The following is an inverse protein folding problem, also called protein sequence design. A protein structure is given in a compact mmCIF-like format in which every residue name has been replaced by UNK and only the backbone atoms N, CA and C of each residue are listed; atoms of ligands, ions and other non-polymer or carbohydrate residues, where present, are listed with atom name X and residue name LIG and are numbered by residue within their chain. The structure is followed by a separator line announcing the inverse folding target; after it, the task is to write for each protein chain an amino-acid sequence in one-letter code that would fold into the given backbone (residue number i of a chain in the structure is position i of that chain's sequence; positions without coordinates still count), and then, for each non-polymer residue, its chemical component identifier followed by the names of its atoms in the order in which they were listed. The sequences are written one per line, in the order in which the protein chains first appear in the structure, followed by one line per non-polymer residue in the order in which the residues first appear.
data_IF_282168286361
#
_entry.id   IF_282168286361
#
_cell.length_a   1.000
_cell.length_b   1.000
_cell.length_c   1.000
_cell.angle_alpha   90.00
_cell.angle_beta   90.00
_cell.angle_gamma   90.00
#
_symmetry.space_group_name_H-M   'P 1'
#
loop_
_entity.id
_entity.type
_entity.pdbx_description
1 polymer ?
#
# COMPACT_ATOMS: atom_id res chain seq x y z
N UNK A 1 -4.50 -14.42 58.75
CA UNK A 1 -3.85 -15.13 59.75
C UNK A 1 -4.73 -16.18 60.15
N UNK A 2 -4.05 -17.60 59.43
CA UNK A 2 -4.66 -18.34 60.00
C UNK A 2 -3.90 -19.56 58.49
N UNK A 3 -2.64 -19.55 59.28
CA UNK A 3 -2.02 -20.44 58.00
C UNK A 3 -0.54 -21.63 59.26
N UNK A 4 -0.83 -21.61 60.01
CA UNK A 4 0.44 -22.48 61.04
C UNK A 4 -0.22 -23.13 62.35
N UNK A 5 -1.76 -23.74 61.73
CA UNK A 5 -2.09 -24.87 62.81
C UNK A 5 -1.91 -26.04 62.15
N UNK A 6 -2.07 -26.29 60.91
CA UNK A 6 -2.06 -27.70 60.69
C UNK A 6 -0.95 -28.04 60.67
N UNK A 7 0.64 -27.44 60.34
CA UNK A 7 1.82 -27.71 60.07
C UNK A 7 2.37 -28.50 61.21
N UNK A 8 1.74 -28.27 62.68
CA UNK A 8 2.35 -28.43 64.45
C UNK A 8 1.54 -29.57 64.45
N UNK A 9 0.28 -29.87 63.86
CA UNK A 9 -0.44 -31.33 64.55
C UNK A 9 -0.04 -32.50 63.69
N UNK A 10 1.18 -32.35 62.60
CA UNK A 10 1.85 -33.21 61.84
C UNK A 10 3.18 -34.11 62.24
N UNK A 11 3.71 -33.22 63.22
CA UNK A 11 5.00 -33.20 63.50
C UNK A 11 4.79 -34.00 64.68
N UNK A 12 4.00 -34.17 65.51
CA UNK A 12 3.64 -34.76 66.88
C UNK A 12 3.29 -36.17 67.14
N UNK A 13 3.00 -36.82 65.93
CA UNK A 13 2.59 -38.04 65.46
C UNK A 13 3.80 -39.22 65.38
N UNK A 14 4.99 -38.27 65.09
CA UNK A 14 6.29 -38.95 64.38
C UNK A 14 7.15 -39.81 65.78
N UNK A 15 7.13 -39.19 66.68
CA UNK A 15 7.76 -39.39 67.77
C UNK A 15 7.57 -40.48 69.32
N UNK A 16 6.13 -41.06 68.69
CA UNK A 16 5.75 -42.04 69.80
C UNK A 16 5.66 -43.35 69.43
N UNK A 17 7.01 -44.35 68.58
CA UNK A 17 7.25 -45.29 68.37
C UNK A 17 8.37 -45.97 68.48
N UNK A 18 9.20 -45.56 69.29
CA UNK A 18 10.37 -45.81 69.50
C UNK A 18 10.47 -46.14 71.17
N UNK A 19 10.10 -47.24 71.94
CA UNK A 19 10.42 -48.40 73.13
C UNK A 19 9.96 -49.63 73.07
N UNK A 20 10.67 -50.82 72.64
CA UNK A 20 10.17 -51.78 73.34
C UNK A 20 11.16 -53.01 72.62
N UNK A 21 12.47 -53.12 73.52
CA UNK A 21 13.83 -53.91 73.60
C UNK A 21 13.12 -55.14 74.88
N UNK A 22 12.96 -56.47 74.34
CA UNK A 22 13.04 -57.22 75.46
C UNK A 22 13.90 -58.20 74.64
N UNK A 23 15.11 -59.16 75.37
CA UNK A 23 16.11 -60.10 74.89
C UNK A 23 15.32 -61.27 75.45
N UNK A 24 15.03 -62.36 74.56
CA UNK A 24 14.83 -63.76 75.51
C UNK A 24 16.12 -64.66 74.00
N UNK A 25 17.04 -65.09 74.95
CA UNK A 25 17.74 -66.05 74.51
C UNK A 25 17.53 -67.45 74.40
N UNK A 26 17.20 -68.21 73.15
CA UNK A 26 17.20 -69.77 72.98
C UNK A 26 17.92 -70.28 72.49
N UNK A 27 18.81 -70.64 72.67
CA UNK A 27 19.04 -72.38 72.32
C UNK A 27 19.60 -72.82 70.77
N UNK A 28 20.78 -72.78 70.67
CA UNK A 28 21.18 -73.35 69.08
C UNK A 28 21.13 -74.82 68.86
N UNK A 29 19.92 -75.31 68.40
CA UNK A 29 20.15 -76.82 68.44
C UNK A 29 19.96 -76.59 66.53
N UNK A 30 20.81 -76.67 65.89
CA UNK A 30 20.94 -76.90 64.49
C UNK A 30 19.91 -78.48 63.84
N UNK A 31 18.77 -77.72 63.43
CA UNK A 31 18.20 -78.84 62.67
C UNK A 31 18.44 -78.57 61.10
N UNK A 32 19.76 -79.82 61.20
CA UNK A 32 19.82 -80.20 59.85
C UNK A 32 18.83 -80.50 58.66
N UNK A 33 18.12 -79.31 58.28
CA UNK A 33 16.54 -80.84 57.33
C UNK A 33 17.05 -81.08 56.28
N UNK A 34 17.42 -81.92 55.93
CA UNK A 34 17.93 -82.64 54.59
C UNK A 34 16.36 -81.80 53.31
N UNK A 35 16.78 -80.81 52.42
CA UNK A 35 15.76 -80.51 51.40
C UNK A 35 16.16 -81.10 50.45
N UNK A 36 15.15 -82.15 50.07
CA UNK A 36 15.63 -82.91 48.39
C UNK A 36 15.50 -81.94 47.42
N UNK A 37 16.86 -81.31 46.73
CA UNK A 37 16.85 -80.54 45.89
C UNK A 37 16.51 -81.28 44.17
N UNK A 38 15.59 -80.93 43.35
CA UNK A 38 15.58 -81.14 42.35
C UNK A 38 16.27 -79.76 41.16
N UNK A 39 17.36 -80.50 40.72
CA UNK A 39 18.43 -79.87 39.35
C UNK A 39 16.81 -79.48 38.53
N UNK A 40 16.70 -78.53 38.25
CA UNK A 40 15.41 -77.81 37.28
C UNK A 40 16.27 -77.85 36.20
N UNK A 41 16.31 -78.58 34.93
CA UNK A 41 17.19 -78.45 33.89
C UNK A 41 16.46 -77.53 33.42
N UNK A 42 17.17 -76.33 33.21
CA UNK A 42 16.68 -75.14 32.88
C UNK A 42 16.31 -75.63 31.13
N UNK A 43 14.98 -75.30 31.05
CA UNK A 43 14.64 -75.87 29.63
C UNK A 43 15.15 -74.59 28.70
N UNK A 44 16.09 -74.61 27.66
CA UNK A 44 16.48 -73.65 26.30
C UNK A 44 15.15 -73.09 26.27
N UNK A 45 14.32 -73.56 26.49
CA UNK A 45 13.38 -72.67 25.91
C UNK A 45 13.32 -71.23 26.33
N UNK A 46 13.85 -70.79 25.01
CA UNK A 46 13.72 -69.44 24.74
C UNK A 46 12.25 -69.23 24.49
N UNK A 47 11.01 -68.98 25.24
CA UNK A 47 9.65 -68.37 25.22
C UNK A 47 9.90 -67.13 24.44
N UNK A 48 9.94 -67.15 22.88
CA UNK A 48 9.60 -65.87 21.86
C UNK A 48 8.05 -65.47 22.22
N UNK A 49 8.02 -64.50 22.91
CA UNK A 49 7.25 -63.96 23.23
C UNK A 49 7.09 -62.87 22.11
N UNK A 50 5.84 -63.07 21.00
CA UNK A 50 6.05 -62.44 19.89
C UNK A 50 4.70 -61.27 20.52
N UNK A 51 5.75 -60.33 20.59
CA UNK A 51 4.55 -58.88 20.21
C UNK A 51 4.01 -58.79 18.98
N UNK A 52 2.78 -58.03 18.80
CA UNK A 52 2.45 -57.71 17.45
C UNK A 52 2.27 -56.03 18.13
N UNK A 53 2.76 -55.47 16.68
CA UNK A 53 2.87 -53.78 16.79
C UNK A 53 2.99 -53.50 15.28
N UNK A 54 2.10 -51.98 15.16
CA UNK A 54 1.93 -51.41 13.88
C UNK A 54 3.35 -50.43 14.06
N UNK A 55 4.07 -50.00 12.66
CA UNK A 55 5.09 -49.51 12.18
C UNK A 55 4.49 -48.10 11.47
N UNK A 56 3.98 -46.96 12.60
CA UNK A 56 3.55 -46.14 12.03
C UNK A 56 4.69 -44.76 11.47
N UNK A 57 4.85 -44.31 9.95
CA UNK A 57 5.59 -43.22 9.81
C UNK A 57 5.97 -42.43 10.62
N UNK A 58 6.85 -41.82 10.50
CA UNK A 58 7.46 -40.47 11.93
C UNK A 58 6.89 -39.27 11.44
N UNK A 59 7.12 -39.26 9.75
CA UNK A 59 6.29 -37.75 9.50
C UNK A 59 5.33 -38.28 8.43
N UNK A 60 4.01 -37.96 8.60
CA UNK A 60 2.80 -38.16 7.98
C UNK A 60 1.94 -36.72 7.46
N UNK A 61 2.00 -36.77 5.77
CA UNK A 61 1.66 -35.57 5.49
C UNK A 61 0.17 -35.40 4.55
N UNK A 62 -0.68 -34.84 5.10
CA UNK A 62 -2.01 -35.30 4.38
C UNK A 62 -2.50 -33.85 3.03
N UNK A 63 -1.58 -34.17 1.87
CA UNK A 63 -1.82 -33.31 0.63
C UNK A 63 -3.32 -33.20 0.41
N UNK A 64 -3.28 -31.65 0.43
CA UNK A 64 -5.01 -30.74 -0.21
C UNK A 64 -4.86 -30.02 -0.98
N UNK A 65 -5.68 -29.93 -1.80
CA UNK A 65 -5.95 -28.72 -2.59
C UNK A 65 -6.27 -27.75 -2.02
N UNK A 66 -5.71 -26.31 -2.58
CA UNK A 66 -6.20 -24.85 -1.72
C UNK A 66 -7.14 -24.59 -2.34
N UNK A 67 -7.64 -24.90 -3.28
CA UNK A 67 -9.25 -23.95 -4.11
C UNK A 67 -9.95 -25.71 -4.86
N UNK A 68 -11.12 -25.05 -5.07
CA UNK A 68 -11.80 -26.35 -5.09
C UNK A 68 -12.03 -26.58 -6.61
N UNK A 69 -12.45 -27.80 -7.29
CA UNK A 69 -12.25 -27.98 -8.45
C UNK A 69 -12.83 -29.07 -8.74
N UNK A 70 -12.51 -30.01 -9.75
CA UNK A 70 -12.24 -31.25 -10.48
C UNK A 70 -11.30 -31.77 -10.39
N UNK A 71 -11.01 -32.99 -9.97
CA UNK A 71 -9.60 -33.53 -10.75
C UNK A 71 -9.58 -34.04 -12.10
N UNK A 72 -9.12 -33.25 -13.18
CA UNK A 72 -8.54 -33.74 -13.94
C UNK A 72 -7.45 -34.60 -14.32
N UNK A 73 -6.83 -35.03 -13.58
CA UNK A 73 -5.80 -35.98 -13.82
C UNK A 73 -4.65 -36.28 -12.15
N UNK A 74 -4.70 -37.62 -12.28
CA UNK A 74 -3.80 -38.19 -11.27
C UNK A 74 -2.55 -38.68 -11.85
N UNK A 75 -0.84 -38.20 -11.09
CA UNK A 75 -0.15 -38.90 -11.96
C UNK A 75 0.88 -39.89 -11.10
N UNK A 76 -0.10 -40.16 -9.84
CA UNK A 76 0.68 -41.39 -8.72
C UNK A 76 -0.36 -42.08 -8.45
N UNK A 77 0.25 -43.25 -7.83
CA UNK A 77 -0.36 -44.35 -7.25
C UNK A 77 0.05 -44.52 -6.11
N UNK A 78 -0.47 -45.72 -5.07
CA UNK A 78 -0.35 -45.60 -4.27
C UNK A 78 1.02 -46.95 -4.08
N UNK A 79 2.11 -46.36 -3.32
CA UNK A 79 3.16 -47.07 -3.00
C UNK A 79 4.51 -46.29 -3.92
N UNK A 80 4.13 -45.13 -5.03
CA UNK A 80 4.72 -44.29 -6.06
C UNK A 80 5.47 -43.50 -4.85
N UNK A 81 7.20 -43.85 -4.99
CA UNK A 81 7.94 -42.69 -4.11
C UNK A 81 8.05 -41.09 -5.23
N UNK A 82 7.71 -40.46 -4.38
CA UNK A 82 7.82 -39.14 -5.13
C UNK A 82 8.63 -37.85 -4.55
N UNK A 83 9.30 -36.99 -5.02
CA UNK A 83 10.15 -36.25 -4.93
C UNK A 83 9.71 -34.72 -4.79
N UNK A 84 10.15 -34.08 -4.11
CA UNK A 84 9.81 -32.87 -3.57
C UNK A 84 9.57 -31.77 -4.89
N UNK A 85 8.44 -31.16 -5.15
CA UNK A 85 7.95 -30.65 -6.04
C UNK A 85 7.57 -31.22 -7.26
N UNK A 86 7.31 -32.52 -7.00
CA UNK A 86 6.89 -33.55 -8.22
C UNK A 86 5.23 -32.91 -8.22
N UNK A 87 4.58 -33.14 -9.63
CA UNK A 87 3.47 -32.55 -9.61
C UNK A 87 2.47 -33.98 -9.31
N UNK A 88 1.53 -34.47 -8.63
CA UNK A 88 0.75 -35.25 -8.22
C UNK A 88 -0.59 -35.31 -8.84
N UNK A 89 -1.54 -34.23 -8.93
CA UNK A 89 -2.10 -34.24 -9.14
C UNK A 89 -2.83 -32.72 -10.09
N UNK A 90 -3.44 -32.76 -10.88
CA UNK A 90 -3.87 -31.58 -11.15
C UNK A 90 -5.79 -31.20 -11.21
N UNK A 91 -6.22 -30.37 -10.67
CA UNK A 91 -7.51 -29.78 -11.08
C UNK A 91 -7.91 -29.01 -12.63
N UNK A 92 -9.32 -29.28 -13.17
CA UNK A 92 -9.13 -28.43 -14.34
C UNK A 92 -8.95 -27.08 -14.36
N UNK A 93 -8.39 -26.65 -15.33
CA UNK A 93 -7.57 -25.15 -14.89
C UNK A 93 -8.68 -24.15 -15.50
N UNK A 94 -9.46 -24.70 -16.23
CA UNK A 94 -9.76 -23.52 -17.31
C UNK A 94 -10.82 -22.63 -16.93
N UNK A 95 -10.69 -22.90 -15.38
CA UNK A 95 -11.76 -21.48 -14.84
C UNK A 95 -11.19 -20.67 -14.54
N UNK A 96 -9.99 -20.90 -13.92
CA UNK A 96 -8.79 -20.16 -12.97
C UNK A 96 -8.08 -19.58 -14.02
N UNK A 97 -8.07 -20.21 -15.41
CA UNK A 97 -7.17 -19.36 -16.56
C UNK A 97 -8.08 -18.35 -17.33
N UNK A 98 -9.95 -18.73 -17.05
CA UNK A 98 -10.55 -17.51 -17.39
C UNK A 98 -10.49 -15.95 -16.60
N UNK A 99 -10.57 -16.85 -14.92
CA UNK A 99 -10.18 -15.79 -14.19
C UNK A 99 -8.65 -15.02 -14.02
N UNK A 100 -7.56 -15.23 -14.52
CA UNK A 100 -6.32 -14.64 -15.14
C UNK A 100 -6.72 -13.66 -16.24
N UNK A 101 -7.48 -13.98 -16.96
CA UNK A 101 -7.55 -13.73 -18.35
C UNK A 101 -8.62 -12.00 -18.00
N UNK A 102 -8.94 -12.32 -17.48
CA UNK A 102 -10.06 -11.76 -17.05
C UNK A 102 -9.46 -10.15 -16.23
N UNK A 103 -8.41 -10.83 -14.66
CA UNK A 103 -7.76 -10.07 -14.00
C UNK A 103 -6.70 -9.33 -15.12
N UNK A 104 -6.15 -9.46 -15.70
CA UNK A 104 -5.40 -8.72 -16.97
C UNK A 104 -5.87 -8.06 -17.63
N UNK A 105 -7.14 -8.44 -18.29
CA UNK A 105 -8.12 -7.32 -19.19
C UNK A 105 -8.43 -6.44 -18.17
N UNK A 106 -8.63 -6.52 -16.61
CA UNK A 106 -9.12 -5.30 -16.09
C UNK A 106 -7.76 -4.46 -15.68
N UNK A 107 -6.51 -4.86 -15.38
CA UNK A 107 -5.24 -4.58 -15.49
C UNK A 107 -4.67 -3.84 -16.44
N UNK A 108 -4.66 -3.65 -17.49
CA UNK A 108 -4.69 -3.07 -18.75
C UNK A 108 -5.49 -1.66 -18.69
N UNK A 109 -6.88 -1.94 -18.46
CA UNK A 109 -8.02 -1.10 -18.49
C UNK A 109 -7.49 0.09 -17.39
N UNK A 110 -7.18 -0.37 -16.41
CA UNK A 110 -5.77 0.29 -15.10
C UNK A 110 -4.97 1.16 -15.40
N UNK A 111 -4.46 0.57 -16.52
CA UNK A 111 -3.14 0.82 -17.46
C UNK A 111 -3.30 2.14 -18.17
N UNK A 112 -4.36 1.73 -19.01
CA UNK A 112 -5.33 3.02 -20.07
C UNK A 112 -5.03 4.14 -19.37
N UNK A 113 -5.73 3.82 -18.05
CA UNK A 113 -6.28 5.08 -17.27
C UNK A 113 -5.44 5.59 -16.98
N UNK A 114 -4.28 4.94 -16.29
CA UNK A 114 -3.15 5.43 -15.58
C UNK A 114 -2.46 6.65 -16.84
N UNK A 115 -2.40 6.01 -17.81
CA UNK A 115 -1.77 6.49 -19.00
C UNK A 115 -2.28 8.07 -19.58
N UNK A 116 -4.02 8.00 -19.57
CA UNK A 116 -4.79 8.91 -19.49
C UNK A 116 -4.20 9.89 -18.77
N UNK A 117 -4.55 10.03 -17.76
CA UNK A 117 -4.35 11.09 -16.13
C UNK A 117 -2.69 11.55 -16.89
N UNK A 118 -1.94 11.36 -17.05
CA UNK A 118 -0.24 11.32 -16.95
C UNK A 118 -1.20 12.17 -18.34
N UNK A 119 -1.82 12.46 -19.16
CA UNK A 119 -1.41 12.72 -20.56
C UNK A 119 -2.46 14.48 -19.83
N UNK A 120 -3.04 14.12 -19.45
CA UNK A 120 -3.94 15.35 -18.54
C UNK A 120 -2.95 15.90 -17.84
N UNK A 121 -1.83 15.64 -16.94
CA UNK A 121 -0.95 16.58 -16.33
C UNK A 121 0.00 16.97 -17.28
N UNK A 122 0.26 16.74 -18.62
CA UNK A 122 1.24 17.62 -19.47
C UNK A 122 0.37 18.39 -20.29
N UNK A 123 -1.13 18.41 -20.16
CA UNK A 123 -1.56 19.53 -20.80
C UNK A 123 -2.22 20.50 -19.58
N UNK A 124 -1.89 19.98 -18.81
CA UNK A 124 -2.38 21.38 -17.95
C UNK A 124 -0.85 21.76 -17.34
N UNK A 125 0.29 21.41 -17.58
CA UNK A 125 1.37 21.71 -17.80
C UNK A 125 1.79 22.85 -18.60
N UNK A 126 1.03 21.96 -19.97
CA UNK A 126 1.15 23.89 -20.86
C UNK A 126 0.69 25.10 -20.82
N UNK A 127 -0.81 24.82 -19.86
CA UNK A 127 -1.65 25.74 -19.99
C UNK A 127 -1.00 26.69 -18.74
N UNK A 128 -0.13 26.38 -17.61
CA UNK A 128 0.35 27.17 -16.94
C UNK A 128 1.68 27.79 -17.78
N UNK A 129 2.14 27.01 -18.69
CA UNK A 129 3.23 27.94 -19.29
C UNK A 129 2.79 28.87 -20.14
N UNK A 130 1.42 28.73 -20.95
CA UNK A 130 1.13 29.61 -21.54
C UNK A 130 0.67 30.71 -20.63
N UNK A 131 -0.24 30.59 -19.39
CA UNK A 131 -0.71 31.65 -18.40
C UNK A 131 0.30 32.30 -17.92
N UNK A 132 1.73 31.82 -17.64
CA UNK A 132 2.75 32.64 -17.52
C UNK A 132 3.08 33.83 -18.59
N UNK A 133 3.39 33.31 -19.26
CA UNK A 133 3.73 33.92 -20.99
C UNK A 133 2.51 35.04 -21.45
N UNK A 134 1.30 34.91 -20.26
CA UNK A 134 0.17 36.01 -21.01
C UNK A 134 0.79 36.95 -19.61
N UNK A 135 0.92 36.18 -17.84
CA UNK A 135 1.89 37.21 -17.46
C UNK A 135 2.64 38.42 -17.66
N UNK A 136 3.46 37.58 -18.21
CA UNK A 136 4.88 38.32 -18.43
C UNK A 136 4.48 39.52 -19.75
N UNK A 137 3.71 39.06 -20.64
CA UNK A 137 2.94 40.07 -21.57
C UNK A 137 1.96 41.29 -20.74
N UNK A 138 1.29 40.76 -20.00
CA UNK A 138 0.69 41.67 -19.13
C UNK A 138 1.32 42.80 -18.69
N UNK A 139 2.04 41.97 -17.27
CA UNK A 139 3.45 43.05 -17.18
C UNK A 139 4.26 44.39 -18.42
N UNK A 140 4.80 43.99 -19.07
CA UNK A 140 5.18 44.61 -20.45
C UNK A 140 3.98 45.74 -20.74
N UNK A 141 3.01 45.43 -20.94
CA UNK A 141 2.02 46.16 -21.39
C UNK A 141 1.78 47.23 -19.85
N UNK A 142 1.64 46.97 -18.47
CA UNK A 142 1.83 47.66 -17.49
C UNK A 142 3.16 48.68 -17.85
N UNK A 143 4.12 48.41 -18.05
CA UNK A 143 5.28 49.01 -18.09
C UNK A 143 5.36 50.03 -19.30
N UNK A 144 4.65 49.56 -20.38
CA UNK A 144 4.42 50.96 -21.71
C UNK A 144 3.28 51.67 -21.12
N UNK A 145 1.97 51.10 -20.54
CA UNK A 145 1.22 52.27 -19.72
C UNK A 145 2.18 53.20 -18.98
N UNK A 146 2.58 52.52 -18.04
CA UNK A 146 3.09 53.63 -17.27
C UNK A 146 4.19 54.74 -17.45
N UNK A 147 5.14 54.46 -18.69
CA UNK A 147 5.73 55.14 -19.52
C UNK A 147 4.84 56.26 -20.51
N UNK A 148 3.69 55.74 -21.12
CA UNK A 148 2.74 56.82 -21.43
C UNK A 148 2.10 57.77 -20.34
N UNK A 149 1.80 57.38 -19.06
CA UNK A 149 1.05 57.96 -17.73
C UNK A 149 2.43 59.13 -17.79
N UNK A 150 3.57 58.28 -17.50
CA UNK A 150 4.95 59.45 -16.97
C UNK A 150 5.34 60.53 -17.93
N UNK A 151 4.95 60.59 -19.44
CA UNK A 151 5.23 61.13 -20.41
C UNK A 151 4.06 62.29 -20.14
N UNK A 152 2.95 62.15 -20.18
CA UNK A 152 1.47 62.75 -19.94
C UNK A 152 1.74 63.50 -18.77
N UNK A 153 2.16 63.06 -17.80
CA UNK A 153 2.96 63.97 -16.75
C UNK A 153 3.40 64.89 -16.62
N UNK A 154 4.60 64.63 -17.38
CA UNK A 154 5.51 65.73 -17.96
C UNK A 154 4.81 66.44 -18.54
N UNK A 155 4.39 66.19 -19.81
CA UNK A 155 3.98 67.23 -20.60
C UNK A 155 2.68 68.29 -19.84
N UNK A 156 2.31 67.99 -18.85
CA UNK A 156 1.29 68.56 -18.08
C UNK A 156 2.21 69.79 -17.30
N UNK A 157 3.26 68.98 -16.78
CA UNK A 157 4.33 69.44 -15.72
C UNK A 157 4.85 70.91 -16.38
N UNK A 158 5.14 70.81 -17.86
CA UNK A 158 4.74 71.78 -18.51
C UNK A 158 4.32 72.57 -18.65
N UNK A 159 3.29 72.39 -19.27
CA UNK A 159 1.98 73.26 -19.77
C UNK A 159 1.21 74.18 -18.86
N UNK A 160 1.91 73.27 -17.42
CA UNK A 160 1.32 74.59 -15.91
C UNK A 160 2.13 75.64 -15.66
N UNK A 161 3.60 74.94 -15.80
CA UNK A 161 4.67 76.38 -15.68
C UNK A 161 4.67 77.28 -16.96
N UNK A 162 4.73 76.44 -17.92
CA UNK A 162 4.00 77.72 -19.32
C UNK A 162 2.97 78.75 -18.67
N UNK A 163 1.85 78.15 -18.61
CA UNK A 163 0.81 78.76 -18.22
C UNK A 163 0.67 79.84 -16.72
N UNK A 164 1.73 79.62 -15.74
CA UNK A 164 1.30 80.44 -14.71
C UNK A 164 3.06 82.04 -15.16
N UNK A 165 3.61 81.12 -16.04
CA UNK A 165 4.81 82.46 -16.83
C UNK A 165 3.55 83.57 -17.48
N UNK A 166 2.60 82.65 -18.14
CA UNK A 166 2.13 83.62 -19.26
C UNK A 166 0.80 84.42 -18.02
N UNK A 167 0.50 84.00 -17.13
CA UNK A 167 -0.42 84.85 -16.03
C UNK A 167 0.17 85.97 -15.48
N UNK A 168 1.25 85.48 -15.51
CA UNK A 168 2.52 86.56 -14.63
C UNK A 168 2.43 87.62 -15.72
N UNK A 169 2.90 87.82 -16.75
CA UNK A 169 2.63 88.44 -17.80
C UNK A 169 1.32 89.54 -18.21
N UNK A 170 0.13 88.59 -18.06
CA UNK A 170 -1.18 89.00 -18.71
C UNK A 170 -1.38 89.66 -17.13
N UNK A 171 -0.73 89.85 -15.84
CA UNK A 171 -1.25 90.44 -14.90
C UNK A 171 -0.51 92.07 -15.26
N UNK A 172 0.63 91.66 -15.62
CA UNK A 172 1.02 92.96 -15.90
C UNK A 172 0.83 94.03 -17.26
N UNK A 173 0.07 93.79 -18.27
CA UNK A 173 -0.40 93.93 -19.29
C UNK A 173 0.64 93.72 -20.49
N UNK A 174 1.67 92.64 -20.41
CA UNK A 174 2.78 92.80 -21.23
C UNK A 174 2.27 91.47 -22.47
N UNK A 175 1.21 90.92 -22.17
CA UNK A 175 0.77 89.99 -23.48
C UNK A 175 -1.05 90.24 -23.43
N UNK A 176 -1.16 89.75 -24.86
CA UNK A 176 -2.35 89.89 -25.32
C UNK A 176 -3.30 88.61 -24.70
N UNK A 177 -4.47 89.04 -24.71
CA UNK A 177 -5.37 88.16 -23.92
C UNK A 177 -5.57 86.86 -24.94
N UNK A 178 -5.38 86.50 -26.01
CA UNK A 178 -5.19 85.20 -27.00
C UNK A 178 -4.07 84.22 -26.43
N UNK A 179 -3.15 84.88 -25.98
CA UNK A 179 -2.03 84.05 -25.56
C UNK A 179 -1.78 83.29 -24.37
N UNK A 180 -2.14 84.09 -23.36
CA UNK A 180 -3.10 83.35 -22.06
C UNK A 180 -4.15 82.63 -22.49
N UNK A 181 -5.40 82.80 -23.03
CA UNK A 181 -6.12 81.86 -23.65
C UNK A 181 -5.72 80.85 -24.01
N UNK A 182 -4.81 80.48 -24.80
CA UNK A 182 -4.18 79.50 -25.30
C UNK A 182 -3.50 78.70 -24.29
N UNK A 183 -2.44 79.81 -23.31
CA UNK A 183 -1.98 78.65 -22.52
C UNK A 183 -2.97 78.14 -21.39
N UNK A 184 -4.01 78.76 -21.29
CA UNK A 184 -5.20 77.80 -20.32
C UNK A 184 -5.70 76.70 -20.69
N UNK A 185 -6.05 77.37 -22.08
CA UNK A 185 -6.29 75.54 -22.85
C UNK A 185 -5.25 74.69 -23.28
N UNK A 186 -3.90 74.78 -23.55
CA UNK A 186 -2.87 73.85 -22.92
C UNK A 186 -2.80 73.20 -22.10
N UNK A 187 -3.47 74.26 -20.83
CA UNK A 187 -3.17 72.90 -19.39
C UNK A 187 -4.39 71.97 -19.55
N UNK A 188 -5.79 72.81 -20.30
CA UNK A 188 -7.35 71.63 -19.95
C UNK A 188 -6.61 70.57 -20.63
N UNK A 189 -5.85 70.29 -21.97
CA UNK A 189 -5.19 69.31 -22.42
C UNK A 189 -4.24 68.59 -22.13
N UNK A 190 -3.62 68.94 -21.35
CA UNK A 190 -2.73 68.18 -20.91
C UNK A 190 -3.08 67.23 -19.45
N UNK A 191 -4.06 67.79 -18.81
CA UNK A 191 -4.88 67.51 -17.85
C UNK A 191 -6.12 65.92 -18.68
N UNK A 192 -6.66 66.16 -19.54
CA UNK A 192 -7.30 65.45 -20.15
C UNK A 192 -5.99 64.74 -20.92
N UNK A 193 -4.97 64.90 -21.36
CA UNK A 193 -4.19 63.45 -21.68
C UNK A 193 -3.45 62.58 -20.22
N UNK A 194 -3.37 63.46 -19.10
CA UNK A 194 -3.08 62.67 -17.84
C UNK A 194 -4.15 61.68 -17.73
N UNK A 195 -5.25 62.03 -17.98
CA UNK A 195 -6.60 61.02 -17.26
C UNK A 195 -6.60 60.38 -18.27
N UNK A 196 -6.35 60.09 -19.96
CA UNK A 196 -6.65 59.31 -20.66
C UNK A 196 -5.28 58.54 -20.24
N UNK A 197 -4.17 58.63 -20.13
CA UNK A 197 -2.87 57.95 -19.96
C UNK A 197 -3.42 57.22 -18.31
N UNK A 198 -4.13 57.38 -17.51
CA UNK A 198 -3.95 56.79 -16.19
C UNK A 198 -5.22 56.15 -16.24
N UNK A 199 -6.63 56.25 -16.98
CA UNK A 199 -7.14 55.15 -17.53
C UNK A 199 -6.91 53.94 -18.06
N UNK A 200 -5.91 54.48 -19.33
CA UNK A 200 -4.93 53.47 -19.77
C UNK A 200 -4.14 52.39 -18.95
N UNK A 201 -3.39 52.71 -17.71
CA UNK A 201 -2.37 52.20 -16.99
C UNK A 201 -3.59 51.25 -15.97
N UNK A 202 -5.06 52.30 -15.89
CA UNK A 202 -5.52 51.50 -14.77
C UNK A 202 -5.92 49.92 -15.55
N UNK A 203 -6.67 49.92 -16.75
CA UNK A 203 -6.76 49.26 -17.67
C UNK A 203 -5.74 48.01 -17.94
N UNK A 204 -4.41 48.39 -17.60
CA UNK A 204 -3.81 47.45 -18.20
C UNK A 204 -3.17 46.63 -16.79
N UNK A 205 -3.13 47.33 -15.77
CA UNK A 205 -3.26 46.77 -14.56
C UNK A 205 -4.72 45.36 -14.13
N UNK A 206 -5.94 45.89 -14.37
CA UNK A 206 -7.02 45.11 -14.38
C UNK A 206 -6.58 43.90 -15.54
N UNK A 207 -6.12 44.06 -16.64
CA UNK A 207 -5.64 42.71 -17.24
C UNK A 207 -4.55 42.06 -17.27
N UNK A 208 -3.61 42.95 -16.11
CA UNK A 208 -2.59 41.84 -15.38
C UNK A 208 -3.35 40.76 -14.17
N UNK A 209 -4.59 41.33 -13.73
CA UNK A 209 -4.73 41.01 -12.12
C UNK A 209 -5.82 39.63 -12.80
N UNK A 210 -6.43 39.88 -13.78
CA UNK A 210 -7.01 38.89 -14.67
C UNK A 210 -6.44 37.63 -15.36
N UNK A 211 -5.06 38.02 -15.38
CA UNK A 211 -4.15 36.89 -16.04
C UNK A 211 -3.36 36.54 -14.70
N UNK A 212 -3.30 36.99 -14.04
CA UNK A 212 -2.88 36.24 -12.52
C UNK A 212 -3.72 35.08 -12.03
N UNK A 213 -5.29 35.40 -11.81
CA UNK A 213 -6.69 35.29 -11.62
C UNK A 213 -6.49 33.82 -12.71
N UNK A 214 -6.31 33.70 -13.84
CA UNK A 214 -6.16 32.70 -14.96
C UNK A 214 -5.12 31.90 -14.40
N UNK A 215 -3.93 31.97 -14.10
CA UNK A 215 -2.86 31.57 -13.42
C UNK A 215 -3.52 30.49 -12.71
N UNK A 216 -3.85 31.18 -11.75
CA UNK A 216 -4.16 30.77 -10.09
C UNK A 216 -5.40 29.42 -10.76
N UNK A 217 -6.34 29.69 -11.47
CA UNK A 217 -7.27 28.27 -12.30
C UNK A 217 -6.23 27.81 -12.44
N UNK A 218 -5.29 27.66 -13.59
CA UNK A 218 -4.92 26.78 -14.09
C UNK A 218 -3.82 25.96 -13.42
N UNK A 219 -2.98 26.58 -12.43
CA UNK A 219 -2.19 25.74 -11.42
C UNK A 219 -3.42 24.83 -10.79
N UNK A 220 -4.72 25.22 -10.04
CA UNK A 220 -5.54 24.35 -9.56
C UNK A 220 -6.32 23.45 -10.21
N UNK A 221 -6.38 23.36 -11.65
CA UNK A 221 -6.73 22.65 -12.53
C UNK A 221 -5.13 21.14 -12.14
N UNK A 222 -4.10 22.13 -12.64
CA UNK A 222 -2.80 20.82 -12.48
C UNK A 222 -3.07 20.25 -11.26
N UNK A 223 -2.84 21.20 -9.72
CA UNK A 223 -2.72 20.33 -8.68
C UNK A 223 -4.43 18.88 -9.01
N UNK A 224 -5.17 19.57 -9.38
CA UNK A 224 -6.39 18.23 -9.14
C UNK A 224 -6.14 17.23 -10.36
N UNK A 225 -5.60 17.54 -11.30
CA UNK A 225 -4.81 16.36 -12.29
C UNK A 225 -3.87 15.62 -12.27
N UNK A 226 -3.19 16.16 -11.00
CA UNK A 226 -2.33 15.48 -9.94
C UNK A 226 -2.84 14.10 -8.95
N UNK A 227 -3.77 14.94 -8.51
CA UNK A 227 -4.59 14.16 -7.80
C UNK A 227 -5.54 13.37 -8.22
N UNK A 228 -5.87 13.30 -9.48
CA UNK A 228 -6.43 12.36 -10.20
C UNK A 228 -5.37 10.93 -10.70
N UNK A 229 -4.31 11.34 -11.07
CA UNK A 229 -2.41 10.68 -11.68
C UNK A 229 -2.52 10.00 -10.42
N UNK A 230 -2.55 10.12 -9.17
CA UNK A 230 -2.33 9.14 -7.98
C UNK A 230 -3.14 8.43 -7.56
N UNK A 231 -5.10 9.01 -7.86
CA UNK A 231 -6.27 7.92 -7.86
C UNK A 231 -5.98 6.79 -8.87
N UNK A 232 -5.81 7.21 -9.92
CA UNK A 232 -5.40 6.21 -11.15
C UNK A 232 -4.27 5.18 -11.06
N UNK A 233 -3.36 5.71 -10.40
CA UNK A 233 -1.76 4.72 -9.99
C UNK A 233 -2.19 3.59 -8.88
N UNK A 234 -2.92 4.07 -8.06
CA UNK A 234 -3.64 3.55 -6.98
C UNK A 234 -4.53 2.53 -7.51
N UNK A 235 -5.40 2.18 -8.94
CA UNK A 235 -6.24 1.96 -9.11
C UNK A 235 -5.35 0.71 -10.09
N UNK A 236 -4.83 1.06 -10.99
CA UNK A 236 -3.53 0.27 -11.31
C UNK A 236 -2.65 -0.75 -10.26
N UNK A 237 -2.31 -0.50 -9.58
CA UNK A 237 -1.46 -1.32 -8.19
C UNK A 237 -2.81 -2.51 -7.58
N UNK A 238 -3.94 -1.61 -7.46
CA UNK A 238 -4.95 -2.68 -7.11
C UNK A 238 -5.26 -3.34 -8.12
N UNK A 239 -5.31 -3.69 -9.42
CA UNK A 239 -5.51 -4.22 -10.52
C UNK A 239 -4.65 -5.37 -10.58
N UNK A 240 -2.94 -4.64 -10.56
CA UNK A 240 -2.08 -5.74 -10.25
C UNK A 240 -1.87 -6.53 -9.48
N UNK A 241 -2.54 -6.33 -8.51
CA UNK A 241 -2.69 -7.45 -7.27
C UNK A 241 -4.11 -8.58 -8.20
N UNK A 242 -4.88 -7.84 -8.28
CA UNK A 242 -5.80 -8.81 -8.84
C UNK A 242 -5.28 -9.67 -9.52
N UNK A 243 -4.53 -9.48 -10.60
CA UNK A 243 -3.85 -10.46 -11.33
C UNK A 243 -2.80 -11.33 -10.32
N UNK A 244 -1.89 -11.23 -9.93
CA UNK A 244 -1.65 -11.80 -9.10
C UNK A 244 -2.07 -13.02 -8.04
N UNK A 245 -3.16 -12.24 -7.61
CA UNK A 245 -3.81 -13.42 -6.56
C UNK A 245 -4.60 -14.75 -7.76
N UNK A 246 -4.98 -13.86 -8.58
CA UNK A 246 -5.61 -15.27 -9.90
C UNK A 246 -4.57 -15.84 -10.69
N UNK A 247 -3.49 -16.03 -10.76
CA UNK A 247 -2.18 -16.50 -10.75
C UNK A 247 -1.75 -17.18 -9.97
N UNK A 248 -1.89 -16.89 -8.54
CA UNK A 248 -1.59 -17.75 -7.43
C UNK A 248 -3.11 -19.03 -7.29
N UNK A 249 -3.86 -18.22 -7.56
CA UNK A 249 -5.80 -19.06 -7.33
C UNK A 249 -5.13 -20.66 -8.66
N UNK A 250 -4.87 -19.99 -9.53
CA UNK A 250 -3.64 -20.87 -10.89
C UNK A 250 -3.31 -21.99 -10.35
N UNK A 251 -1.95 -21.23 -9.58
CA UNK A 251 -1.02 -22.55 -9.33
C UNK A 251 -1.30 -23.23 -8.38
N UNK A 252 -2.41 -22.91 -7.76
CA UNK A 252 -3.61 -24.06 -6.44
C UNK A 252 -3.94 -25.12 -7.01
N UNK A 253 -4.15 -24.97 -8.32
CA UNK A 253 -4.98 -26.23 -9.41
C UNK A 253 -3.81 -27.25 -9.26
N UNK A 254 -2.50 -27.04 -9.29
CA UNK A 254 -2.02 -28.11 -9.33
C UNK A 254 -1.06 -28.69 -7.50
N UNK A 255 -1.45 -30.02 -7.50
CA UNK A 255 -1.05 -30.47 -6.57
C UNK A 255 0.49 -31.36 -6.03
N UNK A 256 1.23 -30.59 -5.78
CA UNK A 256 2.27 -31.01 -5.83
C UNK A 256 2.98 -31.17 -4.57
N UNK A 257 4.44 -32.12 -4.35
CA UNK A 257 4.53 -32.81 -3.06
C UNK A 257 5.60 -32.05 -2.28
N UNK A 258 5.60 -31.61 -0.84
CA UNK A 258 6.19 -30.48 0.01
C UNK A 258 7.61 -31.44 0.36
N UNK A 259 8.09 -32.83 0.28
CA UNK A 259 8.72 -33.16 0.29
C UNK A 259 9.13 -34.49 -0.07
N UNK A 260 10.25 -35.15 -0.34
CA UNK A 260 10.16 -36.74 -0.97
C UNK A 260 9.85 -37.40 0.23
N UNK A 261 9.05 -38.42 -0.62
CA UNK A 261 8.33 -39.30 0.30
C UNK A 261 7.58 -40.62 -0.66
N UNK A 262 6.71 -41.05 -0.13
CA UNK A 262 5.83 -42.32 -0.37
C UNK A 262 4.58 -42.14 -0.12
N UNK A 263 3.55 -41.97 -1.70
CA UNK A 263 1.83 -42.02 -1.20
C UNK A 263 1.69 -43.33 -0.59
N UNK A 264 0.82 -42.90 0.62
CA UNK A 264 0.54 -44.27 1.56
C UNK A 264 -0.93 -44.73 1.19
N UNK A 265 -1.92 -43.27 0.66
CA UNK A 265 -3.17 -43.58 0.28
C UNK A 265 -3.80 -42.56 -0.65
N UNK A 266 -4.58 -42.79 -1.39
CA UNK A 266 -5.05 -42.12 -2.15
C UNK A 266 -6.62 -42.12 -1.89
N UNK A 267 -7.38 -40.58 -1.62
CA UNK A 267 -8.48 -40.49 -0.66
C UNK A 267 -9.58 -40.12 -1.55
N UNK A 268 -9.26 -39.83 -3.26
CA UNK A 268 -10.16 -38.75 -4.24
C UNK A 268 -9.74 -39.60 -5.46
N UNK A 269 -10.66 -39.84 -6.49
CA UNK A 269 -10.29 -39.96 -8.00
C UNK A 269 -10.16 -38.70 -9.23
N UNK A 270 -9.90 -39.24 -10.18
CA UNK A 270 -10.01 -38.83 -11.36
C UNK A 270 -11.68 -38.22 -11.85
N UNK A 271 -11.82 -37.08 -12.06
CA UNK A 271 -12.95 -36.47 -12.13
C UNK A 271 -13.88 -36.37 -11.08
N UNK A 272 -13.44 -36.54 -9.72
CA UNK A 272 -14.31 -36.01 -8.34
C UNK A 272 -14.09 -34.67 -8.11
N UNK A 273 -15.05 -33.75 -7.91
CA UNK A 273 -15.15 -32.89 -7.23
C UNK A 273 -14.83 -32.78 -5.79
N UNK A 274 -13.66 -31.45 -5.49
CA UNK A 274 -13.13 -31.72 -4.41
C UNK A 274 -13.17 -30.04 -3.93
N UNK A 275 -12.94 -29.84 -2.77
CA UNK A 275 -13.29 -28.69 -1.85
C UNK A 275 -11.76 -28.23 -1.45
N UNK A 276 -11.24 -27.35 -1.21
CA UNK A 276 -9.98 -26.48 -0.92
C UNK A 276 -9.95 -27.06 0.81
N UNK A 277 -9.01 -27.96 1.14
CA UNK A 277 -8.16 -28.74 2.27
C UNK A 277 -8.86 -29.82 2.09
N UNK A 278 -9.67 -30.59 1.64
CA UNK A 278 -9.81 -31.88 1.36
C UNK A 278 -8.80 -32.52 1.26
N UNK A 279 -8.27 -33.62 2.06
CA UNK A 279 -6.71 -34.22 1.84
C UNK A 279 -7.20 -35.07 0.42
N UNK A 280 -6.27 -35.22 -0.31
CA UNK A 280 -6.17 -36.09 -1.99
C UNK A 280 -5.29 -37.56 -1.57
N UNK A 281 -4.07 -37.04 -1.01
CA UNK A 281 -3.32 -38.56 -0.66
C UNK A 281 -2.37 -37.75 1.06
N UNK A 282 -2.26 -38.92 1.30
CA UNK A 282 -1.35 -39.19 2.39
C UNK A 282 -0.17 -39.47 2.40
#
# INVERSE_FOLDING_TARGET
MNLNIKKIAFMAIIVLTIVSCDKDKKDNSEIIKTVKYETVLGSDDKASQKFSGSLNPYLQSNLSFKVNGSIEKVYVKIGDKVKKGQLLAVLDKNPYRLQVEQAIAGYEQGKAAYLNSSLVITESKTGIAQAKTGITQAQSAIKQAEAMYNSAVSSQTLAKKEFERYKQLYLNDNIAQNIYDNAKLSVEQANSGVEQAKAGLALAKAVYEETLAKQDQTHSQYEQSKTGKSASNAVLKSTLTQVELAKLQLSYTELRAPEDGTIAMQMAQENENVSAGMPIFR
#
